data_IF_247643649906
#
_entry.id   IF_247643649906
#
_cell.length_a   1.000
_cell.length_b   1.000
_cell.length_c   1.000
_cell.angle_alpha   90.00
_cell.angle_beta   90.00
_cell.angle_gamma   90.00
#
_symmetry.space_group_name_H-M   'P 1'
#
loop_
_entity.id
_entity.type
_entity.pdbx_description
1 polymer ?
#
# COMPACT_ATOMS: atom_id res chain seq x y z
N UNK A 1 25.38 16.40 -10.03
CA UNK A 1 24.13 15.84 -9.74
C UNK A 1 23.69 16.57 -8.18
N UNK A 2 22.89 17.20 -8.09
CA UNK A 2 22.23 18.26 -7.07
C UNK A 2 22.04 17.39 -6.02
N UNK A 3 22.05 17.57 -5.09
CA UNK A 3 22.16 16.69 -3.75
C UNK A 3 20.54 16.49 -3.36
N UNK A 4 19.89 17.40 -4.20
CA UNK A 4 18.25 17.47 -4.13
C UNK A 4 17.93 16.00 -4.98
N UNK A 5 18.50 16.22 -6.21
CA UNK A 5 18.16 15.06 -6.83
C UNK A 5 18.55 13.22 -6.02
N UNK A 6 19.97 13.38 -5.79
CA UNK A 6 19.98 12.01 -5.08
C UNK A 6 19.22 11.80 -3.85
N UNK A 7 18.80 12.80 -3.15
CA UNK A 7 17.74 12.35 -2.37
C UNK A 7 16.74 12.18 -2.50
N UNK A 8 16.41 12.12 -3.53
CA UNK A 8 14.69 12.35 -4.22
C UNK A 8 14.68 10.87 -4.54
N UNK A 9 16.19 10.25 -5.46
CA UNK A 9 16.17 8.86 -5.38
C UNK A 9 16.01 8.08 -4.67
N UNK A 10 16.85 8.28 -3.51
CA UNK A 10 17.35 7.56 -2.01
C UNK A 10 15.77 7.50 -1.17
N UNK A 11 14.97 8.11 -1.37
CA UNK A 11 13.65 8.46 -0.82
C UNK A 11 12.54 7.46 -1.07
N UNK A 12 12.93 7.33 -3.00
CA UNK A 12 12.22 6.83 -3.75
C UNK A 12 12.31 5.36 -3.68
N UNK A 13 13.02 4.73 -3.51
CA UNK A 13 14.04 3.52 -3.25
C UNK A 13 13.78 3.00 -1.55
N UNK A 14 14.11 3.78 -1.20
CA UNK A 14 13.98 2.95 0.29
C UNK A 14 12.22 3.16 0.32
N UNK A 15 11.29 4.10 -0.44
CA UNK A 15 9.52 3.83 0.05
C UNK A 15 9.32 2.33 -1.03
N UNK A 16 9.64 2.14 -2.52
CA UNK A 16 9.74 0.97 -2.92
C UNK A 16 9.81 -0.45 -2.37
N UNK A 17 11.20 -0.05 -1.10
CA UNK A 17 11.43 -1.66 -0.40
C UNK A 17 11.03 -1.84 0.92
N UNK A 18 10.45 -0.75 1.13
CA UNK A 18 9.30 -0.71 1.89
C UNK A 18 7.52 -1.32 1.57
N UNK A 19 7.22 -1.29 0.78
CA UNK A 19 6.23 -1.58 -0.04
C UNK A 19 6.30 -2.75 -0.36
N UNK A 20 7.42 -3.25 -1.22
CA UNK A 20 8.25 -4.60 -1.34
C UNK A 20 7.71 -5.23 0.33
N UNK A 21 8.07 -5.00 1.43
CA UNK A 21 8.45 -5.58 2.68
C UNK A 21 6.85 -5.61 2.63
N UNK A 22 5.94 -4.87 3.30
CA UNK A 22 4.96 -4.68 3.27
C UNK A 22 4.14 -6.04 2.66
N UNK A 23 3.95 -6.10 1.45
CA UNK A 23 3.45 -7.30 0.40
C UNK A 23 4.14 -8.62 0.79
N UNK A 24 5.30 -8.46 0.66
CA UNK A 24 5.84 -10.06 1.82
C UNK A 24 5.00 -10.14 3.05
N UNK A 25 5.38 -9.39 4.03
CA UNK A 25 4.45 -9.56 5.13
C UNK A 25 3.18 -10.16 5.20
N UNK A 26 2.30 -9.42 4.05
CA UNK A 26 1.01 -9.75 4.25
C UNK A 26 0.93 -10.75 3.60
N UNK A 27 1.54 -11.40 2.58
CA UNK A 27 1.43 -12.37 1.88
C UNK A 27 1.60 -13.84 3.04
N UNK A 28 2.73 -13.69 3.83
CA UNK A 28 3.17 -14.21 4.94
C UNK A 28 2.10 -14.22 6.30
N UNK A 29 1.41 -13.39 6.70
CA UNK A 29 0.22 -13.14 7.17
C UNK A 29 -0.88 -13.92 6.96
N UNK A 30 -1.47 -13.95 5.77
CA UNK A 30 -2.35 -15.09 5.12
C UNK A 30 -1.90 -16.24 4.93
N UNK A 31 -0.64 -16.80 4.65
CA UNK A 31 -0.61 -18.15 4.55
C UNK A 31 -0.50 -18.46 6.49
N UNK A 32 -0.06 -17.44 7.55
CA UNK A 32 -0.41 -18.36 8.27
C UNK A 32 -1.45 -18.66 9.05
N UNK A 33 -2.53 -17.48 8.62
CA UNK A 33 -3.94 -16.99 8.76
C UNK A 33 -4.59 -18.53 8.33
N UNK A 34 -4.05 -19.28 7.05
CA UNK A 34 -4.35 -20.04 6.29
C UNK A 34 -4.55 -21.79 7.46
N UNK A 35 -3.34 -21.44 7.57
CA UNK A 35 -2.90 -23.14 8.64
C UNK A 35 -3.82 -23.16 9.75
N UNK A 36 -4.00 -21.87 10.06
CA UNK A 36 -4.59 -21.74 11.64
C UNK A 36 -6.11 -22.54 11.55
N UNK A 37 -6.96 -22.67 10.35
CA UNK A 37 -7.60 -23.22 10.00
C UNK A 37 -7.93 -25.00 10.41
N UNK A 38 -6.80 -25.55 9.72
CA UNK A 38 -6.42 -26.46 9.77
C UNK A 38 -6.07 -26.84 11.25
N UNK A 39 -4.74 -26.24 11.68
CA UNK A 39 -4.70 -26.42 13.64
C UNK A 39 -6.12 -26.41 14.16
N UNK A 40 -7.07 -25.57 14.04
CA UNK A 40 -8.49 -25.48 14.58
C UNK A 40 -9.24 -26.78 14.49
N UNK A 41 -8.87 -27.51 13.43
CA UNK A 41 -9.69 -28.51 13.01
C UNK A 41 -8.94 -29.97 13.90
N UNK A 42 -7.40 -29.87 13.59
CA UNK A 42 -6.74 -30.95 14.49
C UNK A 42 -7.18 -30.78 16.16
N UNK A 43 -7.45 -29.67 16.45
CA UNK A 43 -7.43 -29.45 18.11
C UNK A 43 -8.57 -29.92 18.53
N UNK A 44 -9.15 -29.41 18.01
CA UNK A 44 -10.93 -30.04 17.94
C UNK A 44 -10.91 -31.59 17.92
N UNK A 45 -10.24 -32.47 16.95
CA UNK A 45 -10.09 -33.81 16.96
C UNK A 45 -9.55 -34.51 18.24
N UNK A 46 -8.48 -33.99 18.67
CA UNK A 46 -7.71 -34.24 19.45
C UNK A 46 -8.20 -34.46 20.66
N UNK A 47 -9.63 -32.97 20.94
CA UNK A 47 -10.21 -33.08 22.24
C UNK A 47 -11.39 -33.89 22.07
N UNK A 48 -11.80 -34.21 20.89
CA UNK A 48 -12.57 -35.25 20.85
C UNK A 48 -12.17 -37.16 20.98
N UNK A 49 -10.89 -37.09 20.14
CA UNK A 49 -10.17 -38.32 21.07
C UNK A 49 -9.78 -38.39 22.19
N UNK A 50 -9.69 -37.36 22.96
CA UNK A 50 -9.06 -37.10 24.54
C UNK A 50 -10.39 -37.92 25.17
N UNK A 51 -11.77 -36.90 24.96
CA UNK A 51 -12.99 -37.43 25.21
C UNK A 51 -13.22 -38.65 25.49
N UNK A 52 -13.13 -39.39 23.85
CA UNK A 52 -13.31 -40.93 23.84
C UNK A 52 -12.57 -42.18 24.89
N UNK A 53 -10.93 -41.41 24.95
CA UNK A 53 -10.27 -41.56 25.73
C UNK A 53 -10.40 -41.89 27.30
N UNK A 54 -10.87 -40.76 27.71
CA UNK A 54 -11.31 -40.83 29.21
C UNK A 54 -13.07 -41.74 29.40
N UNK A 55 -13.76 -41.81 28.58
CA UNK A 55 -14.54 -42.92 28.51
C UNK A 55 -14.19 -44.61 28.33
N UNK A 56 -13.42 -44.16 27.42
CA UNK A 56 -12.95 -46.04 27.14
C UNK A 56 -11.58 -46.80 28.54
N UNK A 57 -11.18 -45.16 29.10
CA UNK A 57 -10.42 -45.85 29.78
C UNK A 57 -11.40 -46.00 31.32
N UNK A 58 -12.40 -45.29 31.56
CA UNK A 58 -13.17 -45.24 32.75
C UNK A 58 -14.47 -46.63 32.95
N UNK A 59 -13.78 -47.42 31.15
CA UNK A 59 -14.44 -48.71 30.91
C UNK A 59 -13.48 -49.89 31.25
N UNK A 60 -12.48 -49.60 31.59
CA UNK A 60 -11.15 -50.29 31.47
C UNK A 60 -10.80 -50.80 29.94
N UNK A 61 -11.28 -50.27 29.21
CA UNK A 61 -10.89 -50.63 27.26
C UNK A 61 -9.59 -50.31 27.13
N UNK A 62 -9.03 -49.34 27.58
CA UNK A 62 -7.66 -48.78 27.39
C UNK A 62 -6.99 -48.45 28.42
N UNK A 63 -5.30 -48.85 28.09
CA UNK A 63 -4.48 -48.63 29.30
C UNK A 63 -4.03 -47.13 29.69
N UNK A 64 -3.47 -46.28 31.27
CA UNK A 64 -3.49 -45.06 31.57
C UNK A 64 -2.17 -44.80 30.31
N UNK A 65 -1.25 -45.66 29.56
CA UNK A 65 -0.63 -45.33 28.60
C UNK A 65 -0.96 -44.36 27.81
N UNK A 66 -2.36 -44.85 27.05
CA UNK A 66 -3.38 -44.88 25.80
C UNK A 66 -3.61 -43.42 26.50
N UNK A 67 -4.35 -43.04 27.60
CA UNK A 67 -5.12 -41.95 27.93
C UNK A 67 -3.99 -40.81 27.79
N UNK A 68 -3.00 -41.41 28.55
CA UNK A 68 -1.46 -39.79 28.52
C UNK A 68 -1.20 -39.68 27.46
N UNK A 69 -1.37 -40.40 26.04
CA UNK A 69 -1.05 -40.35 24.78
C UNK A 69 -1.68 -39.35 24.28
N UNK A 70 -3.07 -39.52 24.65
CA UNK A 70 -3.90 -38.95 24.16
C UNK A 70 -4.40 -37.33 25.13
N UNK A 71 -3.53 -37.36 25.76
CA UNK A 71 -3.74 -35.95 26.82
C UNK A 71 -2.54 -35.02 25.73
N UNK A 72 -1.27 -36.14 25.76
CA UNK A 72 -0.17 -35.18 25.00
C UNK A 72 -0.48 -34.67 23.87
N UNK A 73 -1.07 -35.31 22.95
CA UNK A 73 -1.98 -35.01 21.68
C UNK A 73 -2.20 -33.48 21.64
N UNK A 74 -3.91 -33.60 22.34
CA UNK A 74 -4.01 -32.30 22.77
C UNK A 74 -3.61 -30.96 23.12
N UNK A 75 -2.23 -31.64 24.11
CA UNK A 75 -1.64 -30.53 24.38
C UNK A 75 -0.56 -29.93 23.35
N UNK A 76 -0.56 -31.01 22.44
CA UNK A 76 0.47 -30.31 21.44
C UNK A 76 0.24 -29.33 20.60
N UNK A 77 -1.31 -29.51 19.98
CA UNK A 77 -2.52 -28.83 19.35
C UNK A 77 -2.79 -27.90 19.77
N UNK A 78 -2.81 -27.43 21.36
CA UNK A 78 -2.64 -26.12 21.97
C UNK A 78 -1.68 -25.03 21.86
N UNK A 79 -0.24 -26.29 22.25
CA UNK A 79 0.78 -25.12 22.19
C UNK A 79 1.32 -24.77 20.23
N UNK A 80 0.41 -25.99 19.48
CA UNK A 80 0.75 -25.56 18.12
C UNK A 80 0.07 -23.87 17.46
N UNK A 81 -1.45 -23.93 18.32
CA UNK A 81 -2.32 -23.13 18.28
C UNK A 81 -1.73 -21.73 18.72
N UNK A 82 -0.86 -21.73 20.25
CA UNK A 82 -0.55 -20.64 20.67
C UNK A 82 0.76 -19.76 20.02
N UNK A 83 1.76 -20.74 19.14
CA UNK A 83 2.52 -20.23 18.69
C UNK A 83 2.50 -19.83 17.46
N UNK A 84 1.45 -20.34 16.75
CA UNK A 84 0.73 -19.70 15.08
C UNK A 84 0.09 -17.98 15.82
N UNK A 85 -0.83 -18.08 16.82
CA UNK A 85 -1.28 -16.65 16.90
C UNK A 85 -0.04 -15.59 17.73
N UNK A 86 1.11 -16.16 18.35
CA UNK A 86 1.95 -15.24 18.23
C UNK A 86 2.97 -14.89 17.10
N UNK A 87 3.17 -15.86 16.13
CA UNK A 87 3.46 -15.28 15.16
C UNK A 87 2.73 -14.56 13.89
N UNK A 88 1.67 -14.51 13.70
CA UNK A 88 0.82 -14.03 13.67
C UNK A 88 0.45 -12.30 14.27
N UNK A 89 0.56 -12.31 15.24
CA UNK A 89 0.87 -10.80 16.53
C UNK A 89 2.33 -10.45 16.17
N UNK A 90 3.48 -10.78 15.76
CA UNK A 90 4.45 -10.55 15.70
C UNK A 90 4.61 -10.01 14.12
N UNK A 91 3.79 -11.16 13.11
CA UNK A 91 3.44 -10.26 11.56
C UNK A 91 3.22 -8.77 11.68
N UNK A 92 1.60 -8.99 11.97
CA UNK A 92 0.86 -7.37 12.49
C UNK A 92 1.92 -6.82 12.70
N UNK A 93 2.28 -6.60 13.95
CA UNK A 93 3.16 -5.77 14.77
C UNK A 93 3.93 -5.20 13.52
N UNK A 94 4.76 -5.80 12.62
CA UNK A 94 5.92 -5.59 11.93
C UNK A 94 4.92 -4.83 10.57
N UNK A 95 4.07 -5.52 10.45
CA UNK A 95 3.33 -4.78 9.31
C UNK A 95 2.74 -3.05 9.47
N UNK A 96 2.38 -2.96 10.89
CA UNK A 96 1.99 -2.05 11.37
C UNK A 96 3.57 -0.70 11.50
N UNK A 97 4.34 -1.55 11.83
CA UNK A 97 5.46 -0.53 11.89
C UNK A 97 6.12 -0.10 10.46
N UNK A 98 5.91 -1.23 9.41
CA UNK A 98 6.54 -1.27 7.70
C UNK A 98 5.31 0.09 7.37
N UNK A 99 3.83 -0.18 7.68
CA UNK A 99 2.89 0.99 7.31
C UNK A 99 3.24 2.69 7.75
N UNK A 100 3.73 2.58 8.82
CA UNK A 100 4.53 3.62 9.90
C UNK A 100 5.25 4.52 8.39
N UNK A 101 6.64 3.50 8.03
CA UNK A 101 7.58 4.24 7.20
C UNK A 101 6.86 4.19 5.89
N UNK A 102 6.24 3.53 5.49
CA UNK A 102 4.94 4.12 3.85
C UNK A 102 5.01 5.39 4.03
N UNK A 103 3.89 5.47 5.27
CA UNK A 103 3.37 7.03 4.93
C UNK A 103 4.38 8.42 5.55
N UNK A 104 5.35 7.99 6.27
CA UNK A 104 6.22 8.90 6.70
C UNK A 104 7.01 9.23 4.83
N UNK A 105 7.80 8.15 4.83
CA UNK A 105 8.41 7.93 3.41
C UNK A 105 7.71 8.58 1.75
N UNK A 106 6.70 8.55 1.98
CA UNK A 106 5.50 9.23 1.05
C UNK A 106 5.28 10.88 0.96
N UNK A 107 5.46 11.00 2.41
CA UNK A 107 5.56 12.58 2.54
C UNK A 107 6.86 13.40 2.21
N UNK A 108 7.88 12.29 2.51
CA UNK A 108 9.21 12.76 2.09
C UNK A 108 9.13 12.80 0.67
N UNK A 109 8.85 11.71 -0.15
CA UNK A 109 9.40 11.51 -1.43
C UNK A 109 8.28 12.40 -2.00
N UNK A 110 7.01 12.88 -1.58
CA UNK A 110 6.50 14.28 -2.50
C UNK A 110 7.50 15.46 -2.47
N UNK A 111 7.63 16.14 -1.05
CA UNK A 111 8.94 17.19 -0.81
C UNK A 111 10.13 16.68 -1.56
N UNK A 112 10.53 15.97 -2.08
CA UNK A 112 12.02 15.71 -2.16
C UNK A 112 11.53 15.69 -4.02
N UNK A 113 10.46 15.27 -4.16
CA UNK A 113 10.22 14.89 -6.23
C UNK A 113 9.99 16.64 -6.40
N UNK A 114 9.16 17.52 -5.69
CA UNK A 114 8.91 18.95 -5.61
C UNK A 114 10.16 19.74 -6.27
N UNK A 115 11.26 19.47 -4.48
CA UNK A 115 12.38 20.35 -4.87
C UNK A 115 13.53 19.43 -6.52
N UNK A 116 12.99 18.05 -6.69
CA UNK A 116 13.84 17.43 -8.04
C UNK A 116 13.17 18.57 -9.36
N UNK A 117 11.86 18.58 -9.18
CA UNK A 117 11.24 19.50 -10.15
C UNK A 117 11.43 20.58 -10.39
N UNK A 118 11.79 21.57 -9.18
CA UNK A 118 11.93 22.95 -9.34
C UNK A 118 13.57 23.29 -9.79
N UNK A 119 14.44 22.29 -9.46
CA UNK A 119 15.89 22.53 -10.03
C UNK A 119 15.90 21.75 -11.45
N UNK A 120 15.13 21.04 -12.03
CA UNK A 120 14.79 20.82 -13.63
C UNK A 120 14.43 22.21 -14.28
N UNK A 121 13.51 22.44 -14.11
CA UNK A 121 12.60 23.46 -14.29
C UNK A 121 13.86 24.69 -14.69
N UNK A 122 14.52 25.13 -12.80
CA UNK A 122 15.48 26.30 -13.00
C UNK A 122 16.43 26.24 -14.23
N UNK A 123 16.52 24.85 -14.54
CA UNK A 123 17.80 24.57 -15.28
C UNK A 123 17.22 24.75 -17.18
N UNK A 124 16.05 24.54 -17.47
CA UNK A 124 15.45 25.15 -18.61
C UNK A 124 16.16 26.30 -19.40
N UNK A 125 16.40 26.65 -20.29
CA UNK A 125 16.60 27.66 -21.53
C UNK A 125 15.41 28.78 -21.36
N UNK A 126 15.34 29.93 -21.09
CA UNK A 126 14.21 31.21 -21.31
C UNK A 126 13.40 31.30 -22.17
N UNK A 127 14.15 30.60 -23.37
CA UNK A 127 12.51 30.28 -24.51
C UNK A 127 12.04 29.16 -24.22
N UNK A 128 12.72 27.95 -23.92
CA UNK A 128 11.94 26.84 -23.64
C UNK A 128 11.04 26.94 -22.29
N UNK A 129 11.10 27.64 -21.33
CA UNK A 129 10.30 27.79 -20.71
C UNK A 129 9.15 28.74 -21.26
N UNK A 130 9.45 29.85 -21.79
CA UNK A 130 8.15 30.98 -22.26
C UNK A 130 7.29 29.87 -23.66
N UNK A 131 7.90 28.81 -23.89
CA UNK A 131 7.62 28.00 -24.96
C UNK A 131 6.53 26.95 -23.89
N UNK A 132 7.10 26.46 -22.99
CA UNK A 132 6.05 25.97 -21.52
C UNK A 132 5.13 26.81 -21.49
N UNK A 133 5.61 27.78 -21.03
CA UNK A 133 4.40 29.14 -20.32
C UNK A 133 3.19 29.40 -21.58
N UNK A 134 3.69 29.54 -22.73
CA UNK A 134 2.94 29.63 -23.66
C UNK A 134 1.94 28.41 -24.47
N UNK A 135 2.28 27.19 -24.47
CA UNK A 135 1.60 25.97 -24.79
C UNK A 135 0.34 25.39 -23.37
N UNK A 136 1.29 25.15 -21.95
CA UNK A 136 0.22 25.13 -21.21
C UNK A 136 -0.59 26.34 -20.23
N UNK A 137 -0.34 27.80 -20.20
CA UNK A 137 -0.61 28.92 -20.11
C UNK A 137 -0.34 29.18 -18.68
N UNK A 138 0.55 30.31 -18.35
CA UNK A 138 0.85 30.62 -17.13
C UNK A 138 0.25 30.52 -16.20
N UNK A 139 -0.78 30.25 -16.15
CA UNK A 139 -2.26 30.02 -15.48
C UNK A 139 -1.36 28.01 -13.94
N UNK A 140 -1.47 27.73 -15.06
CA UNK A 140 -1.21 26.53 -14.76
C UNK A 140 0.12 25.79 -14.53
N UNK A 141 1.36 26.52 -14.85
CA UNK A 141 2.55 26.56 -13.93
C UNK A 141 2.55 27.33 -12.75
N UNK A 142 1.78 28.11 -12.93
CA UNK A 142 1.75 28.98 -11.15
C UNK A 142 0.89 28.05 -10.19
N UNK A 143 -0.24 27.46 -10.54
CA UNK A 143 -0.66 26.56 -10.18
C UNK A 143 0.21 24.93 -9.51
N UNK A 144 0.87 25.11 -10.65
CA UNK A 144 2.01 23.83 -10.55
C UNK A 144 2.97 23.80 -9.05
N UNK A 145 3.36 25.39 -9.11
CA UNK A 145 4.40 25.89 -8.60
C UNK A 145 3.74 26.38 -6.52
N UNK A 146 2.65 27.05 -7.13
CA UNK A 146 1.96 27.26 -5.98
C UNK A 146 1.58 25.78 -4.47
N UNK A 147 1.09 24.90 -5.58
CA UNK A 147 1.03 23.36 -5.23
C UNK A 147 2.16 22.64 -4.83
N UNK A 148 3.34 23.22 -5.29
CA UNK A 148 4.62 22.57 -4.80
C UNK A 148 5.08 23.43 -3.72
N UNK A 149 4.56 24.47 -3.40
CA UNK A 149 4.49 25.26 -2.20
C UNK A 149 4.03 24.86 -0.98
N UNK A 150 2.48 24.36 -1.76
CA UNK A 150 1.68 24.14 -0.29
C UNK A 150 1.62 22.50 -0.10
N UNK A 151 2.30 21.57 -0.56
CA UNK A 151 2.77 20.45 0.13
C UNK A 151 1.43 19.58 0.08
N UNK A 152 0.17 19.86 -0.75
CA UNK A 152 -1.12 18.97 -0.88
C UNK A 152 -0.49 19.10 -2.07
N UNK A 153 -1.52 17.05 -2.30
CA UNK A 153 -1.79 17.11 -3.82
C UNK A 153 -3.01 16.94 -4.31
N UNK A 154 -3.51 17.62 -5.44
CA UNK A 154 -4.72 17.25 -6.03
C UNK A 154 -4.26 15.99 -7.28
N UNK A 155 -5.67 15.26 -6.86
CA UNK A 155 -5.85 14.32 -7.95
C UNK A 155 -5.53 14.79 -9.41
N UNK A 156 -4.74 14.04 -10.36
CA UNK A 156 -5.11 14.83 -11.75
C UNK A 156 -6.48 14.90 -12.28
N UNK A 157 -7.55 13.90 -11.23
CA UNK A 157 -8.94 14.50 -11.91
C UNK A 157 -9.38 16.18 -11.37
N UNK A 158 -9.05 16.15 -9.84
CA UNK A 158 -9.11 17.24 -9.35
C UNK A 158 -8.26 18.72 -9.85
N UNK A 159 -7.39 18.01 -10.11
CA UNK A 159 -6.74 18.81 -11.33
C UNK A 159 -6.77 19.53 -12.17
N UNK A 160 -7.44 18.95 -13.36
CA UNK A 160 -8.18 19.01 -14.31
C UNK A 160 -9.53 19.48 -14.39
N UNK A 161 -10.13 19.26 -13.01
CA UNK A 161 -11.52 19.71 -12.71
C UNK A 161 -11.22 21.21 -12.49
N UNK A 162 -10.37 21.54 -11.91
CA UNK A 162 -10.10 22.81 -11.32
C UNK A 162 -9.76 23.61 -12.10
N UNK A 163 -8.80 23.54 -12.93
CA UNK A 163 -8.11 24.05 -13.88
C UNK A 163 -9.27 24.02 -15.38
N UNK A 164 -10.52 23.30 -15.39
CA UNK A 164 -11.29 23.59 -16.53
C UNK A 164 -12.97 24.65 -15.87
N UNK A 165 -12.76 25.12 -14.64
CA UNK A 165 -13.86 25.41 -14.11
C UNK A 165 -13.11 27.47 -13.35
N UNK A 166 -11.84 27.40 -13.98
CA UNK A 166 -11.07 28.22 -13.42
C UNK A 166 -10.73 28.90 -14.64
N UNK A 167 -11.13 28.53 -15.94
CA UNK A 167 -10.43 28.84 -17.05
C UNK A 167 -10.81 29.27 -18.38
N UNK A 168 -12.12 27.76 -18.55
CA UNK A 168 -13.35 27.73 -19.48
C UNK A 168 -14.41 28.44 -19.61
N UNK A 169 -14.92 29.20 -18.43
CA UNK A 169 -16.13 29.87 -18.18
C UNK A 169 -16.05 31.37 -18.76
N UNK A 170 -14.52 32.20 -19.38
CA UNK A 170 -14.26 32.82 -19.58
C UNK A 170 -14.10 32.98 -21.46
N UNK A 171 -14.18 31.72 -21.64
CA UNK A 171 -13.75 31.09 -23.06
C UNK A 171 -15.13 30.36 -23.97
N UNK A 172 -16.09 30.64 -23.29
CA UNK A 172 -17.55 30.45 -23.71
C UNK A 172 -17.73 28.95 -24.02
N UNK A 173 -16.72 27.87 -23.53
CA UNK A 173 -17.04 26.52 -23.48
C UNK A 173 -17.95 25.96 -23.10
N UNK A 174 -19.13 25.54 -23.29
CA UNK A 174 -20.22 24.68 -22.83
C UNK A 174 -19.93 23.70 -21.89
N UNK A 175 -21.10 23.02 -20.86
CA UNK A 175 -20.66 22.11 -20.10
C UNK A 175 -20.45 21.19 -20.77
N UNK A 176 -21.11 20.86 -22.07
CA UNK A 176 -20.94 19.34 -22.46
C UNK A 176 -20.06 19.04 -23.26
N UNK A 177 -18.73 20.52 -23.63
CA UNK A 177 -17.78 20.78 -24.33
C UNK A 177 -16.86 20.06 -23.37
N UNK A 178 -16.67 20.66 -21.95
CA UNK A 178 -15.99 20.19 -21.14
C UNK A 178 -15.94 18.48 -20.75
N UNK A 179 -16.92 18.10 -20.92
CA UNK A 179 -16.83 16.31 -20.63
C UNK A 179 -16.39 15.94 -21.84
N UNK A 180 -16.68 16.33 -23.06
CA UNK A 180 -15.32 15.33 -23.96
C UNK A 180 -14.10 15.98 -23.47
N UNK A 181 -14.27 16.75 -23.66
CA UNK A 181 -12.42 17.60 -23.05
C UNK A 181 -11.72 16.76 -21.62
N UNK A 182 -12.12 16.51 -21.11
CA UNK A 182 -12.16 15.67 -20.13
C UNK A 182 -11.88 14.25 -20.27
N UNK A 183 -13.18 13.54 -20.99
CA UNK A 183 -12.76 12.30 -21.51
C UNK A 183 -11.95 11.85 -22.23
N UNK A 184 -11.38 12.68 -23.36
CA UNK A 184 -10.37 12.53 -24.46
C UNK A 184 -8.70 13.14 -23.72
N UNK A 185 -8.77 13.78 -22.59
CA UNK A 185 -7.51 13.60 -21.78
C UNK A 185 -7.30 12.42 -20.92
N UNK A 186 -8.38 12.41 -20.00
CA UNK A 186 -8.36 11.12 -19.34
C UNK A 186 -7.98 9.78 -20.12
N UNK A 187 -8.33 9.36 -21.70
CA UNK A 187 -8.21 8.30 -22.57
C UNK A 187 -6.67 8.59 -23.07
N UNK A 188 -5.88 10.34 -23.02
CA UNK A 188 -4.41 10.28 -23.63
C UNK A 188 -3.90 9.92 -22.18
N UNK A 189 -3.77 10.52 -21.30
CA UNK A 189 -3.02 10.70 -20.31
C UNK A 189 -2.56 9.17 -19.41
N UNK A 190 -3.79 8.20 -19.60
CA UNK A 190 -4.18 6.70 -18.83
C UNK A 190 -3.87 5.72 -20.26
N UNK A 191 -4.09 6.15 -21.26
CA UNK A 191 -3.58 5.15 -21.89
C UNK A 191 -1.97 5.44 -22.65
N UNK A 192 -1.60 6.18 -22.64
CA UNK A 192 -0.23 6.62 -22.52
C UNK A 192 0.70 5.72 -21.67
N UNK A 193 0.07 6.04 -20.57
CA UNK A 193 0.77 4.42 -19.27
C UNK A 193 0.54 3.59 -19.46
N UNK A 194 -0.11 2.79 -20.34
CA UNK A 194 -0.30 1.21 -20.47
C UNK A 194 -0.26 0.84 -22.15
N UNK A 195 0.34 1.36 -22.76
CA UNK A 195 0.89 0.35 -23.65
C UNK A 195 2.32 0.16 -23.98
N UNK A 196 3.35 -1.11 -23.22
CA UNK A 196 4.64 -1.84 -23.52
C UNK A 196 5.62 -1.04 -22.94
#
# INVERSE_FOLDING_TARGET
MDDRIKKFLSVKDALKKNQSTHAALQKKRNDVEAQKTGLFSEAAEAEKNLNKALIDYSSDVISAGELEAARQKKKLAEAEIENCVDLLRAIDSKLNSVKIDIDQGSVMYRGAETQAWQVVFEQLSIEVKEILFKSIGDKFLKLQIAHLEMGRRLSPADFLLTACVSVFPEHGVSGEEMIKIRGNLEKEFFNAAGTK
#
